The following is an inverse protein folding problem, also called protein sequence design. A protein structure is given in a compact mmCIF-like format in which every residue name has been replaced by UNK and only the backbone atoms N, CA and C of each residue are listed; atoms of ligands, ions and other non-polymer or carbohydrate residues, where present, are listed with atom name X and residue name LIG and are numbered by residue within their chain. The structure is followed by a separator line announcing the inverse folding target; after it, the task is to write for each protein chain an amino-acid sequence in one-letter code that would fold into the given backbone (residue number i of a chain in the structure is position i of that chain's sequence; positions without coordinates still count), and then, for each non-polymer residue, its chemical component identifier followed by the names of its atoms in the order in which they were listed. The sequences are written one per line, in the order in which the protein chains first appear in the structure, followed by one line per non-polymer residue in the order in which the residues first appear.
data_IF_163949068756
#
_entry.id   IF_163949068756
#
_cell.length_a   1.000
_cell.length_b   1.000
_cell.length_c   1.000
_cell.angle_alpha   90.00
_cell.angle_beta   90.00
_cell.angle_gamma   90.00
#
_symmetry.space_group_name_H-M   'P 1'
#
loop_
_entity.id
_entity.type
_entity.pdbx_description
1 polymer ?
#
# COMPACT_ATOMS: atom_id res chain seq x y z
N UNK A 1 -25.50 -22.84 -4.03
CA UNK A 1 -24.25 -22.15 -3.78
C UNK A 1 -23.03 -22.43 -3.26
N UNK A 2 -21.56 -22.99 -3.02
CA UNK A 2 -21.06 -23.53 -1.88
C UNK A 2 -19.77 -22.47 -1.73
N UNK A 3 -19.81 -22.09 -0.68
CA UNK A 3 -18.72 -20.42 0.03
C UNK A 3 -17.94 -21.51 0.04
N UNK A 4 -16.57 -20.96 0.62
CA UNK A 4 -15.52 -21.23 1.61
C UNK A 4 -14.64 -22.81 0.47
N UNK A 5 -15.31 -22.62 -0.41
CA UNK A 5 -14.50 -23.91 -1.54
C UNK A 5 -13.31 -23.72 -2.88
N UNK A 6 -12.30 -23.61 -1.98
CA UNK A 6 -11.60 -23.61 -3.12
C UNK A 6 -11.03 -24.38 -4.49
N UNK A 7 -11.29 -24.22 -5.48
CA UNK A 7 -10.89 -25.13 -6.65
C UNK A 7 -9.13 -25.27 -6.63
N UNK A 8 -8.60 -26.35 -6.45
CA UNK A 8 -7.15 -26.37 -7.04
C UNK A 8 -7.01 -27.35 -8.11
N UNK A 9 -7.69 -27.94 -8.52
CA UNK A 9 -7.41 -28.77 -9.61
C UNK A 9 -8.71 -28.26 -10.51
N UNK A 10 -8.32 -28.58 -12.01
CA UNK A 10 -9.17 -28.45 -13.27
C UNK A 10 -8.74 -29.28 -14.05
N UNK A 11 -9.28 -30.55 -14.04
CA UNK A 11 -10.09 -31.81 -15.65
C UNK A 11 -10.33 -31.28 -16.04
N UNK A 12 -9.95 -30.82 -18.12
CA UNK A 12 -11.08 -30.58 -18.97
C UNK A 12 -11.54 -31.45 -19.92
N UNK A 13 -10.74 -32.58 -19.57
CA UNK A 13 -10.99 -33.98 -20.46
C UNK A 13 -11.66 -34.66 -19.70
N UNK A 14 -12.00 -34.72 -18.48
CA UNK A 14 -12.99 -35.49 -17.61
C UNK A 14 -14.12 -34.60 -17.14
N UNK A 15 -13.88 -32.98 -17.22
CA UNK A 15 -14.68 -32.61 -16.88
C UNK A 15 -14.87 -32.65 -15.57
N UNK A 16 -13.83 -32.43 -14.54
CA UNK A 16 -13.98 -32.53 -13.06
C UNK A 16 -12.93 -31.44 -12.52
N UNK A 17 -13.68 -31.20 -11.35
CA UNK A 17 -12.95 -30.02 -10.37
C UNK A 17 -12.56 -31.17 -9.24
N UNK A 18 -11.63 -30.88 -8.40
CA UNK A 18 -11.14 -30.80 -7.72
C UNK A 18 -10.81 -29.96 -6.37
N UNK A 19 -11.79 -29.63 -5.20
CA UNK A 19 -11.96 -28.59 -4.30
C UNK A 19 -10.59 -28.52 -3.14
N UNK A 20 -9.68 -27.74 -2.64
CA UNK A 20 -9.09 -28.33 -1.38
C UNK A 20 -9.15 -28.91 -0.17
N UNK A 21 -10.92 -29.32 0.02
CA UNK A 21 -11.22 -30.26 0.41
C UNK A 21 -11.24 -31.53 0.20
N UNK A 22 -10.36 -31.82 -1.27
CA UNK A 22 -10.38 -32.96 -1.91
C UNK A 22 -11.50 -33.55 -2.23
N UNK A 23 -12.57 -32.62 -2.35
CA UNK A 23 -13.91 -33.32 -2.63
C UNK A 23 -13.93 -32.73 -4.28
N UNK A 24 -14.71 -33.84 -4.97
CA UNK A 24 -15.00 -33.35 -6.85
C UNK A 24 -16.20 -33.20 -7.05
N UNK A 25 -15.79 -32.36 -8.23
CA UNK A 25 -17.40 -31.92 -8.46
C UNK A 25 -17.14 -32.09 -10.53
N UNK A 26 -18.19 -32.98 -10.75
CA UNK A 26 -18.41 -32.73 -12.33
C UNK A 26 -18.74 -31.80 -12.94
N UNK A 27 -18.70 -31.44 -13.64
CA UNK A 27 -19.47 -29.93 -14.62
C UNK A 27 -19.54 -29.80 -16.07
N UNK A 28 -20.25 -29.96 -16.48
CA UNK A 28 -20.61 -30.17 -18.18
C UNK A 28 -20.08 -28.49 -18.98
N UNK A 29 -20.54 -27.27 -18.32
CA UNK A 29 -19.90 -26.11 -18.45
C UNK A 29 -19.33 -25.75 -17.00
N UNK A 30 -18.18 -24.91 -17.46
CA UNK A 30 -17.06 -23.81 -16.59
C UNK A 30 -16.78 -22.53 -17.01
N UNK A 31 -17.50 -21.97 -16.01
CA UNK A 31 -16.89 -20.52 -16.10
C UNK A 31 -15.77 -19.78 -15.06
N UNK A 32 -14.60 -19.93 -15.64
CA UNK A 32 -14.27 -19.14 -14.77
C UNK A 32 -13.98 -17.79 -14.44
N UNK A 33 -14.26 -17.48 -12.68
CA UNK A 33 -14.36 -16.12 -12.29
C UNK A 33 -13.54 -15.94 -10.97
N UNK A 34 -12.56 -16.67 -11.10
CA UNK A 34 -11.38 -16.57 -9.95
C UNK A 34 -10.97 -15.05 -9.75
N UNK A 35 -11.19 -13.82 -10.67
CA UNK A 35 -10.59 -12.55 -9.73
C UNK A 35 -9.24 -12.61 -10.46
N UNK A 36 -8.98 -11.69 -9.51
CA UNK A 36 -7.56 -11.45 -9.45
C UNK A 36 -6.63 -11.08 -8.12
N UNK A 37 -5.24 -11.60 -7.63
CA UNK A 37 -4.88 -11.80 -6.76
C UNK A 37 -3.89 -10.12 -6.26
N UNK A 38 -3.70 -9.79 -5.06
CA UNK A 38 -2.73 -8.72 -5.05
C UNK A 38 -0.99 -9.08 -5.09
N UNK A 39 -0.74 -8.58 -6.35
CA UNK A 39 0.79 -8.56 -6.53
C UNK A 39 1.67 -8.10 -5.09
N UNK A 40 2.65 -8.96 -4.54
CA UNK A 40 3.36 -9.29 -3.76
C UNK A 40 4.34 -8.16 -3.91
N UNK A 41 4.94 -7.29 -3.44
CA UNK A 41 6.65 -7.16 -3.38
C UNK A 41 7.80 -8.10 -3.54
N UNK A 42 8.29 -7.92 -4.48
CA UNK A 42 9.51 -8.43 -4.63
C UNK A 42 10.59 -7.81 -3.83
N UNK A 43 11.47 -9.04 -3.00
CA UNK A 43 12.38 -7.98 -1.94
C UNK A 43 12.66 -8.68 -0.85
N UNK A 44 13.29 -8.69 0.48
CA UNK A 44 13.36 -8.32 1.48
C UNK A 44 12.56 -7.89 2.73
N UNK A 45 12.08 -8.72 3.14
CA UNK A 45 11.19 -7.77 4.52
C UNK A 45 9.52 -7.73 3.96
N UNK A 46 9.40 -8.59 2.79
CA UNK A 46 7.63 -8.93 2.64
C UNK A 46 6.93 -9.67 3.59
N UNK A 47 7.35 -10.60 4.20
CA UNK A 47 7.13 -11.72 5.06
C UNK A 47 6.96 -10.98 6.68
N UNK A 48 7.08 -9.64 7.08
CA UNK A 48 6.79 -8.95 8.67
C UNK A 48 6.09 -8.82 8.05
N UNK A 49 5.72 -9.03 10.03
CA UNK A 49 4.03 -8.55 10.50
C UNK A 49 2.97 -7.21 10.13
N UNK A 50 4.09 -6.09 9.69
CA UNK A 50 3.46 -5.00 9.59
C UNK A 50 3.45 -4.61 7.94
N UNK A 51 3.75 -5.60 7.18
CA UNK A 51 3.38 -5.62 5.37
C UNK A 51 2.07 -5.59 5.52
N UNK A 52 1.05 -5.39 4.43
CA UNK A 52 -0.18 -5.67 4.47
C UNK A 52 -0.96 -5.45 2.88
N UNK A 53 -1.50 -6.40 2.59
CA UNK A 53 -2.29 -6.54 0.95
C UNK A 53 -3.32 -6.29 1.20
N UNK A 54 -4.10 -5.14 0.65
CA UNK A 54 -5.56 -5.03 0.51
C UNK A 54 -6.27 -6.13 -1.21
N UNK A 55 -6.60 -6.86 -0.50
CA UNK A 55 -7.72 -7.26 -2.00
C UNK A 55 -8.82 -8.22 -1.07
N UNK A 56 -9.02 -8.51 -0.26
CA UNK A 56 -10.63 -8.71 0.74
C UNK A 56 -10.83 -8.33 1.92
N UNK A 57 -12.06 -8.26 2.27
CA UNK A 57 -12.91 -8.25 3.16
C UNK A 57 -12.11 -8.22 4.60
N UNK A 58 -11.37 -9.17 4.85
CA UNK A 58 -10.42 -9.65 5.76
C UNK A 58 -9.00 -8.96 5.73
N UNK A 59 -8.44 -8.61 4.58
CA UNK A 59 -7.87 -8.11 4.49
C UNK A 59 -7.96 -6.18 5.46
N UNK A 60 -8.68 -5.84 4.52
CA UNK A 60 -9.30 -4.59 5.26
C UNK A 60 -9.22 -4.21 6.73
N UNK A 61 -10.16 -5.12 7.60
CA UNK A 61 -10.13 -5.60 9.03
C UNK A 61 -8.66 -5.60 9.46
N UNK A 62 -8.01 -6.24 8.81
CA UNK A 62 -6.68 -6.25 9.58
C UNK A 62 -5.72 -5.00 9.40
N UNK A 63 -5.73 -3.85 8.41
CA UNK A 63 -4.96 -2.92 8.50
C UNK A 63 -5.75 -2.32 8.99
N UNK A 64 -7.01 -1.61 9.14
CA UNK A 64 -8.16 -1.09 10.42
C UNK A 64 -7.93 -1.41 11.40
N UNK A 65 -7.62 -2.76 11.74
CA UNK A 65 -7.12 -2.98 13.53
C UNK A 65 -5.92 -2.60 13.76
N UNK A 66 -4.71 -2.54 12.60
CA UNK A 66 -3.42 -2.32 12.92
C UNK A 66 -3.34 -1.01 12.92
N UNK A 67 -4.07 -0.23 11.96
CA UNK A 67 -4.01 1.53 11.62
C UNK A 67 -4.18 1.69 13.03
N UNK A 68 -4.84 1.50 14.10
CA UNK A 68 -5.23 2.39 15.16
C UNK A 68 -4.49 2.97 16.39
N UNK A 69 -3.11 1.91 16.37
CA UNK A 69 -1.94 2.32 16.96
C UNK A 69 -0.87 2.86 16.24
N UNK A 70 -0.86 3.10 14.85
CA UNK A 70 0.56 3.65 13.57
C UNK A 70 0.21 4.94 13.98
N UNK A 71 1.60 5.34 14.04
CA UNK A 71 1.71 7.21 13.68
C UNK A 71 2.30 7.12 12.67
N UNK A 72 2.52 6.49 11.49
CA UNK A 72 3.06 6.29 9.83
C UNK A 72 2.39 5.10 9.11
N UNK A 73 2.58 5.40 8.31
CA UNK A 73 1.96 4.37 7.18
C UNK A 73 2.61 4.68 5.69
N UNK A 74 3.42 4.09 5.01
CA UNK A 74 3.78 4.09 3.63
C UNK A 74 2.96 2.90 2.89
N UNK A 75 2.15 3.73 1.76
CA UNK A 75 1.78 2.97 0.61
C UNK A 75 2.32 2.91 -0.52
N UNK A 76 2.23 1.50 -1.07
CA UNK A 76 3.28 1.38 -2.21
C UNK A 76 1.97 1.06 -3.47
N UNK A 77 2.16 2.19 -4.45
CA UNK A 77 1.57 2.44 -5.35
C UNK A 77 0.44 3.34 -5.75
N UNK A 78 0.20 3.93 -6.62
CA UNK A 78 -0.38 4.87 -6.92
C UNK A 78 -2.31 4.87 -7.49
N UNK A 79 -2.35 3.58 -7.58
CA UNK A 79 -3.57 2.92 -8.36
C UNK A 79 -5.44 3.36 -7.04
N UNK A 80 -6.27 3.00 -7.42
CA UNK A 80 -7.56 3.51 -6.70
C UNK A 80 -7.53 3.25 -5.50
N UNK A 81 -6.95 1.80 -5.53
CA UNK A 81 -7.35 1.33 -3.66
C UNK A 81 -5.71 1.92 -3.17
N UNK A 82 -4.57 2.51 -3.61
CA UNK A 82 -3.62 2.93 -2.35
C UNK A 82 -4.09 4.19 -2.53
N UNK A 83 -4.79 5.22 -3.36
CA UNK A 83 -5.39 6.43 -3.26
C UNK A 83 -6.48 6.19 -2.06
N UNK A 84 -7.18 5.61 -2.13
CA UNK A 84 -8.77 5.61 -0.83
C UNK A 84 -7.66 5.49 0.18
N UNK A 85 -6.91 3.93 0.33
CA UNK A 85 -6.20 3.97 1.62
C UNK A 85 -5.39 4.83 2.71
N UNK A 86 -5.07 5.76 1.45
CA UNK A 86 -3.92 6.93 1.72
C UNK A 86 -5.31 8.04 2.21
N UNK A 87 -6.04 8.24 1.91
CA UNK A 87 -7.06 9.03 2.12
C UNK A 87 -7.34 8.67 3.52
N UNK A 88 -7.80 7.65 3.62
CA UNK A 88 -8.66 7.09 4.82
C UNK A 88 -7.53 6.93 6.53
N UNK A 89 -6.09 6.44 5.64
CA UNK A 89 -5.16 6.71 7.09
C UNK A 89 -4.64 8.35 7.63
N UNK A 90 -4.80 9.59 6.19
CA UNK A 90 -4.44 10.45 6.24
C UNK A 90 -5.75 11.18 7.51
N UNK A 91 -6.96 10.96 7.05
CA UNK A 91 -8.18 11.33 7.77
C UNK A 91 -8.02 11.12 9.27
N UNK A 92 -7.02 9.72 9.38
CA UNK A 92 -7.10 9.35 10.93
C UNK A 92 -5.43 9.64 11.33
N UNK A 93 -5.19 11.02 11.10
CA UNK A 93 -3.88 11.55 11.48
C UNK A 93 -2.47 10.71 11.58
N UNK A 94 -2.52 9.36 10.34
CA UNK A 94 -1.46 8.81 10.52
C UNK A 94 -0.58 9.32 9.43
N UNK A 95 0.96 9.84 9.80
CA UNK A 95 2.00 10.10 8.70
C UNK A 95 2.12 9.58 7.40
N UNK A 96 1.61 9.66 6.51
CA UNK A 96 0.73 9.29 5.47
C UNK A 96 1.83 9.32 4.34
N UNK A 97 2.62 8.16 3.56
CA UNK A 97 3.45 8.30 2.13
C UNK A 97 3.10 7.25 1.58
N UNK A 98 2.15 7.83 -0.14
CA UNK A 98 1.97 7.28 -0.87
C UNK A 98 3.47 7.18 -1.72
N UNK A 99 4.10 6.13 -2.21
CA UNK A 99 5.24 5.51 -3.02
C UNK A 99 4.69 5.29 -4.38
N UNK A 100 4.79 6.13 -5.52
CA UNK A 100 4.54 5.55 -6.93
C UNK A 100 5.79 5.37 -7.76
N UNK A 101 5.93 4.69 -8.98
CA UNK A 101 6.95 4.32 -9.80
C UNK A 101 6.85 5.26 -10.78
N UNK A 102 5.30 5.62 -11.03
CA UNK A 102 5.23 6.81 -12.18
C UNK A 102 5.96 8.50 -11.91
N UNK A 103 5.49 8.98 -13.01
CA UNK A 103 5.83 10.26 -12.54
C UNK A 103 4.76 10.88 -12.17
N UNK A 104 2.80 10.37 -12.12
CA UNK A 104 1.84 11.22 -11.46
C UNK A 104 0.96 9.51 -11.01
N UNK A 105 0.23 10.32 -10.04
CA UNK A 105 -0.86 9.36 -9.57
C UNK A 105 -1.74 8.85 -11.13
N UNK A 106 -2.26 7.93 -11.04
CA UNK A 106 -3.28 7.37 -12.29
C UNK A 106 -2.96 7.70 -13.81
N UNK A 107 -1.88 7.70 -13.89
CA UNK A 107 -0.96 8.06 -15.21
C UNK A 107 -1.75 6.87 -16.28
N UNK A 108 -2.08 5.93 -16.08
CA UNK A 108 -2.59 5.22 -17.33
C UNK A 108 -4.16 5.37 -17.81
N UNK A 109 -4.62 6.16 -16.84
CA UNK A 109 -6.28 6.35 -16.35
C UNK A 109 -6.43 7.89 -16.92
N UNK A 110 -5.75 8.59 -16.10
CA UNK A 110 -6.00 10.35 -16.56
C UNK A 110 -5.16 11.43 -16.53
N UNK A 111 -5.58 12.12 -17.45
CA UNK A 111 -4.49 13.42 -18.00
C UNK A 111 -3.56 13.82 -17.00
N UNK A 112 -2.65 14.48 -17.04
CA UNK A 112 -1.40 15.15 -16.53
C UNK A 112 -2.51 16.32 -15.64
N UNK A 113 -3.03 17.00 -16.20
CA UNK A 113 -3.97 17.62 -15.17
C UNK A 113 -4.78 17.41 -14.48
N UNK A 114 -5.45 16.39 -14.49
CA UNK A 114 -6.47 15.74 -13.55
C UNK A 114 -5.63 15.12 -12.34
N UNK A 115 -4.35 14.30 -12.63
CA UNK A 115 -3.36 13.79 -11.58
C UNK A 115 -3.16 14.86 -11.48
N UNK A 116 -2.35 15.90 -11.38
CA UNK A 116 -2.23 17.47 -10.88
C UNK A 116 -3.22 17.87 -9.90
N UNK A 117 -4.44 17.83 -9.94
CA UNK A 117 -5.42 18.39 -9.31
C UNK A 117 -5.56 17.28 -8.36
N UNK A 118 -5.37 16.09 -8.41
CA UNK A 118 -5.42 15.21 -7.04
C UNK A 118 -4.29 14.84 -6.31
N UNK A 119 -2.95 15.08 -7.01
CA UNK A 119 -1.78 15.21 -6.19
C UNK A 119 -2.08 16.68 -5.43
N UNK A 120 -2.63 17.72 -5.62
CA UNK A 120 -2.50 19.14 -5.12
C UNK A 120 -3.42 18.34 -3.62
N UNK A 121 -4.91 17.65 -3.87
CA UNK A 121 -5.65 17.84 -3.24
C UNK A 121 -5.39 16.50 -2.04
N UNK A 122 -4.36 15.83 -1.82
CA UNK A 122 -3.96 14.79 -1.27
C UNK A 122 -3.23 15.40 -0.88
N UNK A 123 -2.20 15.58 -1.39
CA UNK A 123 -0.90 16.56 -0.11
C UNK A 123 -1.35 17.55 0.56
N UNK A 124 -2.50 18.41 0.05
CA UNK A 124 -3.29 19.23 0.83
C UNK A 124 -3.99 18.79 2.12
N UNK A 125 -3.83 17.37 2.00
CA UNK A 125 -4.68 16.75 3.19
C UNK A 125 -3.91 15.72 3.96
N UNK A 126 -2.24 15.84 4.26
CA UNK A 126 -1.22 15.39 4.53
C UNK A 126 -0.52 14.18 4.19
N UNK A 127 -0.89 13.76 2.66
CA UNK A 127 -0.30 12.64 2.62
C UNK A 127 1.03 13.01 1.60
N UNK A 128 2.27 12.34 1.95
CA UNK A 128 3.21 12.90 1.32
C UNK A 128 2.85 11.82 -0.14
N UNK A 129 3.44 12.46 -1.57
CA UNK A 129 3.44 11.90 -2.55
C UNK A 129 4.78 11.91 -2.60
N UNK A 130 5.71 10.48 -3.03
CA UNK A 130 6.80 10.56 -3.22
C UNK A 130 6.91 9.42 -4.72
N UNK A 131 7.34 10.09 -6.09
CA UNK A 131 7.23 9.71 -7.29
C UNK A 131 8.23 9.25 -7.68
N UNK A 132 8.34 8.63 -9.23
CA UNK A 132 9.32 8.19 -9.49
C UNK A 132 9.69 7.53 -8.67
N UNK A 133 9.21 6.41 -7.88
CA UNK A 133 10.16 5.88 -7.16
C UNK A 133 9.71 4.04 -7.08
N UNK A 134 10.61 2.94 -7.08
CA UNK A 134 10.74 1.93 -6.60
C UNK A 134 11.05 1.27 -5.28
N UNK A 135 10.55 0.56 -4.56
CA UNK A 135 10.82 0.12 -3.25
C UNK A 135 11.22 -0.81 -3.85
N UNK A 136 13.20 -0.86 -3.13
CA UNK A 136 14.09 -2.24 -3.39
C UNK A 136 13.91 -2.90 -2.21
N UNK A 137 13.53 -2.42 -1.01
CA UNK A 137 13.88 -3.39 -0.24
C UNK A 137 12.92 -3.05 1.21
N UNK A 138 12.05 -3.59 2.27
CA UNK A 138 11.83 -3.30 3.20
C UNK A 138 12.39 -3.73 4.21
N UNK A 139 13.09 -3.13 5.49
CA UNK A 139 14.22 -2.85 6.55
C UNK A 139 13.34 -3.01 7.87
N UNK A 140 13.80 -3.95 8.69
CA UNK A 140 13.61 -4.48 10.21
C UNK A 140 13.61 -5.34 10.59
N UNK A 141 14.01 -5.84 11.96
CA UNK A 141 13.84 -6.73 12.51
C UNK A 141 12.79 -7.91 12.54
N UNK A 142 11.58 -7.61 13.23
CA UNK A 142 10.39 -7.90 13.59
C UNK A 142 9.34 -7.35 12.82
N UNK A 143 9.76 -5.86 12.75
CA UNK A 143 8.51 -5.45 12.12
C UNK A 143 9.57 -3.81 11.16
N UNK A 144 8.81 -3.49 9.49
CA UNK A 144 9.50 -2.90 8.83
C UNK A 144 9.63 -1.35 9.53
N UNK A 145 11.18 -1.11 9.59
CA UNK A 145 11.34 0.65 10.11
C UNK A 145 11.90 1.81 9.05
N UNK A 146 11.42 0.83 7.89
CA UNK A 146 12.80 1.52 6.99
C UNK A 146 11.81 1.40 5.18
N UNK A 147 11.69 1.98 4.35
CA UNK A 147 11.39 1.47 2.84
C UNK A 147 12.69 1.95 1.79
N UNK A 148 13.36 1.18 1.60
CA UNK A 148 14.95 1.28 0.36
C UNK A 148 13.76 1.68 -0.80
N UNK A 149 14.41 3.28 -1.04
CA UNK A 149 13.99 2.99 -3.00
C UNK A 149 15.16 2.92 -3.19
N UNK A 150 15.22 2.76 -4.90
CA UNK A 150 16.54 1.91 -5.25
C UNK A 150 17.68 2.78 -5.22
N UNK A 151 17.14 4.02 -5.66
CA UNK A 151 18.36 5.13 -5.54
C UNK A 151 18.81 6.00 -4.38
N UNK A 152 17.88 5.74 -3.24
CA UNK A 152 18.00 6.42 -2.33
C UNK A 152 17.45 5.99 -0.70
N UNK A 153 18.22 5.74 -0.05
CA UNK A 153 17.33 5.50 1.39
C UNK A 153 15.99 6.77 1.99
N UNK A 154 15.14 6.48 2.05
CA UNK A 154 14.09 6.74 2.82
C UNK A 154 13.57 6.64 4.25
N UNK A 155 13.66 6.97 5.03
CA UNK A 155 13.31 6.94 6.65
C UNK A 155 11.80 6.86 6.94
N UNK A 156 11.02 5.82 6.37
CA UNK A 156 9.30 6.40 6.70
C UNK A 156 8.69 6.10 8.21
N UNK A 157 9.69 5.60 8.97
CA UNK A 157 9.70 4.91 10.05
C UNK A 157 10.06 5.76 11.78
N UNK A 158 11.02 6.45 11.36
CA UNK A 158 11.24 7.31 12.53
C UNK A 158 10.57 8.87 12.51
N UNK A 159 10.13 9.06 13.88
CA UNK A 159 9.16 10.38 14.05
C UNK A 159 10.47 11.17 13.72
N UNK A 160 11.04 11.72 12.67
CA UNK A 160 11.75 12.93 12.39
C UNK A 160 10.77 14.16 12.93
N UNK A 161 11.82 14.37 14.00
CA UNK A 161 11.13 15.42 14.63
C UNK A 161 11.57 17.26 14.20
N UNK A 162 11.69 16.70 12.94
CA UNK A 162 12.55 18.33 12.64
C UNK A 162 11.95 18.46 11.09
N UNK A 163 10.26 18.28 10.84
CA UNK A 163 9.67 18.75 10.12
C UNK A 163 9.27 19.99 10.16
N UNK A 164 10.07 20.79 10.49
CA UNK A 164 9.99 22.69 10.23
C UNK A 164 8.87 22.53 8.73
N UNK A 165 8.11 22.42 8.46
CA UNK A 165 6.82 22.63 7.77
C UNK A 165 5.98 23.71 7.74
N UNK A 166 6.36 24.85 7.62
CA UNK A 166 5.97 26.19 7.59
C UNK A 166 4.51 26.54 7.36
N UNK A 167 3.45 27.04 7.99
CA UNK A 167 2.60 27.75 7.69
C UNK A 167 2.90 29.55 7.41
N UNK A 168 2.25 30.19 6.56
CA UNK A 168 2.83 31.56 5.99
C UNK A 168 2.02 32.19 7.17
N UNK A 169 2.82 33.15 8.03
CA UNK A 169 2.33 33.98 9.08
C UNK A 169 3.92 34.47 9.51
N UNK A 170 4.24 35.63 9.58
CA UNK A 170 4.80 36.38 10.83
C UNK A 170 6.00 35.94 11.70
N UNK A 171 7.30 36.21 11.64
CA UNK A 171 7.97 35.70 12.81
C UNK A 171 9.33 35.57 12.53
N UNK A 172 10.40 35.99 13.47
CA UNK A 172 11.65 35.69 12.93
C UNK A 172 12.12 34.88 14.28
N UNK A 173 13.51 34.32 13.79
CA UNK A 173 14.65 33.76 14.53
C UNK A 173 14.90 32.29 14.99
N UNK A 174 15.93 31.53 15.05
CA UNK A 174 16.29 30.61 15.74
C UNK A 174 16.81 28.69 15.81
N UNK A 175 18.22 29.30 15.51
CA UNK A 175 18.77 27.42 14.83
C UNK A 175 18.48 26.01 15.89
N UNK A 176 19.03 25.08 14.99
CA UNK A 176 19.51 23.88 15.71
C UNK A 176 19.07 23.10 15.87
N UNK A 177 18.74 22.33 14.56
CA UNK A 177 18.48 20.60 14.64
C UNK A 177 19.77 20.20 15.01
N UNK A 178 20.26 19.61 16.17
CA UNK A 178 20.77 18.56 16.61
C UNK A 178 20.52 16.93 16.25
N UNK A 179 20.84 16.31 15.60
CA UNK A 179 20.65 14.72 15.23
C UNK A 179 21.32 13.96 16.01
N UNK A 180 21.56 13.21 16.86
CA UNK A 180 22.32 12.60 17.66
C UNK A 180 22.21 10.94 17.60
N UNK A 181 23.19 10.64 17.18
CA UNK A 181 23.27 8.91 16.75
C UNK A 181 22.45 7.71 17.42
#
# INVERSE_FOLDING_TARGET
MRLNTGIEHLDLTLKRLRSNSGEEFECEHLLLATGAQARKLDGRGNDVDNVFYLRSLKDSGTIRSRSAGAKAAVIIGGGFIGMEVASVLAQKNIQTTLVIREDRVWSRVFTPVMSAFFEQYYTARGVRIVKQARVAALEGKDTVQAVLLGDKRETFVRPCRCWSGRSPGHGTLGEDCHCTR
#
